data_IF_927341529623
#
_entry.id   IF_927341529623
#
_cell.length_a   1.000
_cell.length_b   1.000
_cell.length_c   1.000
_cell.angle_alpha   90.00
_cell.angle_beta   90.00
_cell.angle_gamma   90.00
#
_symmetry.space_group_name_H-M   'P 1'
#
loop_
_entity.id
_entity.type
_entity.pdbx_description
1 polymer ?
#
# COMPACT_ATOMS: atom_id res chain seq x y z
N UNK A 1 21.94 -29.73 22.01
CA UNK A 1 21.76 -28.50 21.16
C UNK A 1 22.47 -28.18 19.94
N UNK A 2 23.36 -28.57 18.95
CA UNK A 2 23.26 -27.73 18.13
C UNK A 2 22.75 -27.03 17.50
N UNK A 3 23.49 -25.88 17.66
CA UNK A 3 23.05 -24.37 17.09
C UNK A 3 23.63 -24.14 15.47
N UNK A 4 23.24 -24.42 14.98
CA UNK A 4 23.68 -23.88 13.37
C UNK A 4 24.07 -22.67 12.95
N UNK A 5 24.79 -22.19 12.88
CA UNK A 5 26.02 -21.06 12.78
C UNK A 5 25.21 -20.76 11.18
N UNK A 6 24.62 -19.69 10.52
CA UNK A 6 25.36 -19.39 9.30
C UNK A 6 26.11 -17.81 9.92
N UNK A 7 27.07 -17.60 9.91
CA UNK A 7 27.85 -16.52 9.43
C UNK A 7 27.25 -15.51 9.39
N UNK A 8 27.07 -14.22 10.07
CA UNK A 8 27.00 -13.07 9.58
C UNK A 8 28.03 -12.12 9.99
N UNK A 9 28.86 -11.79 9.22
CA UNK A 9 30.29 -11.21 9.10
C UNK A 9 29.89 -9.48 8.87
N UNK A 10 29.76 -8.99 10.98
CA UNK A 10 29.54 -7.44 11.04
C UNK A 10 29.29 -7.78 12.12
N UNK A 11 30.06 -6.91 13.63
CA UNK A 11 29.78 -7.12 14.52
C UNK A 11 29.04 -6.02 15.37
N UNK A 12 27.47 -6.49 15.35
CA UNK A 12 26.25 -5.61 16.36
C UNK A 12 26.32 -6.32 17.39
N UNK A 13 26.99 -6.01 18.58
CA UNK A 13 26.60 -6.30 19.77
C UNK A 13 25.47 -6.54 20.10
N UNK A 14 24.50 -7.52 19.88
CA UNK A 14 22.94 -7.29 20.25
C UNK A 14 23.03 -8.47 21.68
N UNK A 15 22.63 -8.07 22.87
CA UNK A 15 22.70 -8.92 23.84
C UNK A 15 21.18 -9.26 23.98
N UNK A 16 21.19 -10.36 24.81
CA UNK A 16 19.68 -10.76 25.15
C UNK A 16 19.48 -11.08 26.39
N UNK A 17 17.82 -10.89 26.74
CA UNK A 17 18.01 -10.71 28.21
C UNK A 17 16.75 -11.86 28.37
N UNK A 18 16.72 -12.41 29.46
CA UNK A 18 15.90 -13.74 29.46
C UNK A 18 15.10 -13.13 31.10
N UNK A 19 13.74 -13.29 31.35
CA UNK A 19 12.94 -12.47 31.59
C UNK A 19 12.14 -14.11 32.84
N UNK A 20 12.15 -14.33 33.84
CA UNK A 20 10.78 -15.35 34.30
C UNK A 20 10.23 -14.58 35.65
N UNK A 21 9.25 -15.07 35.41
CA UNK A 21 7.73 -14.98 36.64
C UNK A 21 7.79 -16.05 37.97
N UNK A 22 9.03 -16.68 38.08
CA UNK A 22 8.96 -17.86 38.99
C UNK A 22 10.33 -17.40 40.27
N UNK A 23 9.67 -17.15 41.80
CA UNK A 23 10.81 -17.45 42.76
C UNK A 23 11.63 -18.29 42.52
N UNK A 24 13.07 -17.94 42.83
CA UNK A 24 13.96 -16.79 43.46
C UNK A 24 14.20 -15.68 42.32
N UNK A 25 14.23 -15.94 40.92
CA UNK A 25 14.40 -15.31 40.10
C UNK A 25 13.51 -13.86 39.18
N UNK A 26 13.59 -12.94 40.31
CA UNK A 26 12.86 -12.03 40.01
C UNK A 26 13.98 -11.07 39.25
N UNK A 27 14.14 -11.11 38.34
CA UNK A 27 15.79 -10.03 37.50
C UNK A 27 15.45 -10.25 35.81
N UNK A 28 16.34 -9.86 35.33
CA UNK A 28 16.85 -9.82 34.15
C UNK A 28 18.09 -9.89 33.74
N UNK A 29 18.77 -11.03 33.12
CA UNK A 29 20.39 -11.38 33.00
C UNK A 29 20.41 -11.06 31.26
N UNK A 30 21.81 -10.15 31.17
CA UNK A 30 22.34 -9.72 29.85
C UNK A 30 23.21 -10.98 29.40
N UNK A 31 23.07 -11.69 28.05
CA UNK A 31 24.18 -12.52 27.43
C UNK A 31 24.34 -11.70 26.68
N UNK A 32 26.34 -11.98 26.04
CA UNK A 32 26.80 -11.50 24.85
C UNK A 32 26.87 -12.30 23.70
N UNK A 33 25.98 -13.26 23.80
CA UNK A 33 25.68 -14.41 22.60
C UNK A 33 24.98 -15.62 22.74
N UNK A 34 24.17 -15.41 21.66
CA UNK A 34 23.54 -17.16 21.34
C UNK A 34 23.87 -18.80 22.49
N UNK A 35 25.58 -18.73 22.32
CA UNK A 35 25.85 -20.05 23.33
C UNK A 35 25.92 -19.84 24.91
N UNK A 36 26.25 -18.00 25.07
CA UNK A 36 25.73 -18.18 26.35
C UNK A 36 24.32 -18.17 27.40
N UNK A 37 23.27 -17.83 26.15
CA UNK A 37 22.20 -18.08 26.34
C UNK A 37 21.45 -19.32 26.69
N UNK A 38 22.17 -20.19 25.44
CA UNK A 38 22.00 -21.95 25.77
C UNK A 38 22.63 -22.29 26.78
N UNK A 39 23.78 -22.01 26.92
CA UNK A 39 23.71 -22.49 28.46
C UNK A 39 23.59 -22.14 29.96
N UNK A 40 22.97 -20.94 29.68
CA UNK A 40 22.28 -20.66 31.13
C UNK A 40 20.93 -21.09 31.25
N UNK A 41 20.75 -21.42 29.61
CA UNK A 41 18.91 -22.36 30.07
C UNK A 41 18.92 -23.60 30.20
N UNK A 42 20.11 -24.29 29.78
CA UNK A 42 20.41 -25.08 30.30
C UNK A 42 20.29 -25.72 31.78
N UNK A 43 21.26 -24.69 32.17
CA UNK A 43 21.41 -25.17 33.73
C UNK A 43 20.14 -24.66 34.55
N UNK A 44 19.76 -23.47 34.48
CA UNK A 44 18.20 -23.21 34.79
C UNK A 44 17.11 -24.63 34.94
N UNK A 45 17.13 -24.78 33.76
CA UNK A 45 16.19 -26.06 33.28
C UNK A 45 16.82 -27.30 33.82
N UNK A 46 18.00 -27.00 34.15
CA UNK A 46 18.45 -28.62 35.36
C UNK A 46 18.25 -28.29 36.87
N UNK A 47 18.23 -27.59 37.26
CA UNK A 47 18.31 -26.56 38.74
C UNK A 47 16.95 -26.18 39.17
N UNK A 48 15.84 -25.92 38.07
CA UNK A 48 14.93 -25.42 39.29
C UNK A 48 13.19 -26.02 38.57
N UNK A 49 12.66 -25.60 39.10
CA UNK A 49 11.14 -25.97 38.31
C UNK A 49 10.37 -25.57 37.49
N UNK A 50 11.33 -25.05 36.83
CA UNK A 50 10.89 -23.98 35.84
C UNK A 50 10.28 -24.76 34.71
N UNK A 51 9.54 -23.89 33.86
CA UNK A 51 9.13 -25.05 33.02
C UNK A 51 9.40 -24.31 31.19
N UNK A 52 9.10 -24.49 30.03
CA UNK A 52 9.48 -24.02 28.86
C UNK A 52 9.12 -22.27 28.58
N UNK A 53 7.51 -22.64 28.86
CA UNK A 53 6.45 -21.56 29.01
C UNK A 53 6.55 -20.31 29.48
N UNK A 54 7.78 -20.59 30.94
CA UNK A 54 8.17 -19.57 31.73
C UNK A 54 9.53 -18.72 31.09
N UNK A 55 9.53 -19.13 30.19
CA UNK A 55 11.16 -18.50 29.66
C UNK A 55 10.80 -17.51 28.46
N UNK A 56 10.69 -16.11 28.31
CA UNK A 56 11.19 -15.14 27.12
C UNK A 56 12.46 -14.83 27.43
N UNK A 57 12.76 -14.96 25.79
CA UNK A 57 14.19 -14.70 25.27
C UNK A 57 13.76 -13.14 23.66
N UNK A 58 14.32 -11.89 24.23
CA UNK A 58 13.97 -10.98 23.65
C UNK A 58 15.11 -10.05 23.53
N UNK A 59 15.95 -10.03 22.25
CA UNK A 59 16.91 -8.96 22.06
C UNK A 59 16.35 -7.24 21.66
N UNK A 60 15.44 -6.57 22.14
CA UNK A 60 14.76 -5.27 22.36
C UNK A 60 15.11 -4.90 23.68
N UNK A 61 16.25 -4.45 23.90
CA UNK A 61 16.03 -3.62 24.71
C UNK A 61 16.77 -2.36 24.50
N UNK A 62 16.24 -0.88 24.39
CA UNK A 62 16.80 0.32 24.89
C UNK A 62 16.35 0.51 26.46
N UNK A 63 17.58 1.20 27.03
CA UNK A 63 17.44 1.26 28.50
C UNK A 63 16.47 1.41 29.51
N UNK A 64 15.14 1.74 29.27
CA UNK A 64 14.24 2.45 29.79
C UNK A 64 12.71 2.10 30.08
N UNK A 65 12.46 1.01 29.28
CA UNK A 65 10.70 1.01 29.74
C UNK A 65 10.81 -0.61 29.99
N UNK A 66 11.25 -1.12 31.08
CA UNK A 66 10.73 -1.85 31.65
C UNK A 66 9.51 -2.36 32.52
N UNK A 67 8.99 -1.37 32.55
CA UNK A 67 7.95 -1.50 34.05
C UNK A 67 6.59 -1.35 33.41
N UNK A 68 5.65 -2.04 33.13
CA UNK A 68 4.25 -2.31 32.91
C UNK A 68 3.35 -3.16 32.28
N UNK A 69 2.26 -3.84 32.93
CA UNK A 69 1.06 -4.39 32.17
C UNK A 69 1.49 -5.84 32.09
N UNK A 70 0.09 -6.59 32.88
CA UNK A 70 0.20 -8.01 33.02
C UNK A 70 -1.49 -8.17 33.27
N UNK A 71 -2.34 -8.80 32.89
CA UNK A 71 -3.73 -9.37 33.11
C UNK A 71 -4.60 -8.46 32.10
N UNK A 72 -6.05 -9.14 31.47
CA UNK A 72 -6.63 -10.31 31.48
C UNK A 72 -7.46 -10.73 30.26
N UNK A 73 -7.48 -11.74 29.81
CA UNK A 73 -8.51 -13.04 30.09
C UNK A 73 -10.13 -12.59 28.69
N UNK A 74 -10.05 -13.60 28.08
CA UNK A 74 -11.19 -13.79 27.02
C UNK A 74 -11.88 -14.61 26.97
N UNK A 75 -13.42 -14.94 27.23
CA UNK A 75 -14.33 -16.07 27.05
C UNK A 75 -15.20 -15.97 26.08
N UNK A 76 -15.65 -16.80 25.12
CA UNK A 76 -17.10 -16.64 24.69
C UNK A 76 -17.10 -17.17 23.71
N UNK A 77 -17.36 -18.18 22.47
CA UNK A 77 -17.56 -18.34 21.38
C UNK A 77 -19.44 -18.94 21.16
N UNK A 78 -19.68 -18.88 20.03
CA UNK A 78 -21.11 -19.14 19.19
C UNK A 78 -21.22 -18.96 17.85
N UNK A 79 -21.93 -20.71 17.05
CA UNK A 79 -21.79 -20.48 15.41
C UNK A 79 -23.11 -20.49 15.41
N UNK A 80 -23.62 -19.68 14.38
CA UNK A 80 -24.69 -20.29 13.33
C UNK A 80 -24.16 -19.97 11.93
N UNK A 81 -24.38 -20.36 10.74
CA UNK A 81 -24.69 -20.20 9.50
C UNK A 81 -26.03 -19.47 8.74
N UNK A 82 -25.83 -19.67 7.73
CA UNK A 82 -27.21 -18.99 6.49
C UNK A 82 -26.54 -18.98 5.21
N UNK A 83 -26.42 -19.57 4.20
CA UNK A 83 -26.42 -19.28 2.92
C UNK A 83 -27.03 -18.21 2.16
N UNK A 84 -27.23 -17.47 1.48
CA UNK A 84 -28.05 -16.89 0.09
C UNK A 84 -27.39 -16.36 -0.57
N UNK A 85 -27.58 -16.48 -2.12
CA UNK A 85 -28.05 -15.87 -3.17
C UNK A 85 -27.33 -15.00 -4.32
N UNK A 86 -26.33 -15.28 -5.11
CA UNK A 86 -26.11 -14.45 -6.06
C UNK A 86 -27.18 -14.46 -7.26
N UNK A 87 -27.16 -13.23 -7.75
CA UNK A 87 -27.93 -12.61 -9.37
C UNK A 87 -27.51 -11.70 -9.69
N UNK A 88 -26.25 -11.70 -10.89
CA UNK A 88 -25.98 -10.88 -11.48
C UNK A 88 -27.07 -9.95 -12.73
N UNK A 89 -26.08 -9.18 -13.63
CA UNK A 89 -27.09 -8.19 -14.50
C UNK A 89 -25.90 -8.15 -15.24
N UNK A 90 -25.21 -8.66 -15.93
CA UNK A 90 -23.78 -8.17 -17.18
C UNK A 90 -24.64 -6.83 -18.17
N UNK A 91 -23.82 -5.83 -18.97
CA UNK A 91 -24.46 -5.19 -20.03
C UNK A 91 -23.15 -5.08 -20.51
N UNK A 92 -22.94 -5.20 -21.73
CA UNK A 92 -21.98 -4.95 -22.78
C UNK A 92 -22.15 -3.76 -22.93
N UNK A 93 -21.22 -3.18 -23.78
CA UNK A 93 -21.02 -2.43 -25.25
C UNK A 93 -19.39 -1.61 -25.11
N UNK A 94 -18.83 -2.21 -26.26
CA UNK A 94 -17.37 -1.96 -27.02
C UNK A 94 -17.85 -1.03 -27.94
N UNK A 95 -17.34 -0.06 -28.63
CA UNK A 95 -16.71 1.27 -29.44
C UNK A 95 -15.26 1.58 -29.63
N UNK A 96 -14.32 1.49 -30.68
CA UNK A 96 -13.73 2.19 -31.20
C UNK A 96 -12.69 3.66 -30.60
N UNK A 97 -11.37 3.39 -30.57
CA UNK A 97 -9.99 4.29 -31.12
C UNK A 97 -10.95 5.67 -31.40
N UNK A 98 -9.89 6.72 -30.31
CA UNK A 98 -10.16 7.60 -30.25
C UNK A 98 -8.32 7.94 -30.79
N UNK A 99 -7.99 8.49 -31.77
CA UNK A 99 -6.55 9.42 -31.32
C UNK A 99 -6.61 10.93 -31.50
N UNK A 100 -6.57 11.92 -31.00
CA UNK A 100 -6.64 13.12 -30.81
C UNK A 100 -7.53 13.71 -29.57
N UNK A 101 -7.10 14.93 -29.05
CA UNK A 101 -7.85 15.66 -28.38
C UNK A 101 -9.03 15.95 -28.90
N UNK A 102 -10.66 16.07 -28.63
CA UNK A 102 -11.77 16.30 -28.80
C UNK A 102 -11.45 18.01 -29.54
N UNK A 103 -11.43 18.02 -30.99
CA UNK A 103 -11.48 19.40 -32.13
C UNK A 103 -11.93 20.26 -30.62
N UNK A 104 -10.98 21.68 -30.06
CA UNK A 104 -11.09 22.79 -29.97
C UNK A 104 -10.71 22.59 -28.58
N UNK A 105 -9.93 21.92 -27.78
CA UNK A 105 -9.11 22.07 -26.71
C UNK A 105 -8.00 23.26 -26.66
N UNK A 106 -8.66 24.27 -26.09
CA UNK A 106 -8.36 25.83 -26.25
C UNK A 106 -6.59 25.44 -25.53
N UNK A 107 -5.97 26.00 -25.98
CA UNK A 107 -4.53 26.33 -25.54
C UNK A 107 -4.54 27.15 -24.73
N UNK A 108 -5.30 28.10 -24.83
CA UNK A 108 -5.76 28.37 -23.31
C UNK A 108 -5.15 28.27 -22.34
N UNK A 109 -5.73 26.52 -21.78
CA UNK A 109 -5.79 25.63 -21.02
C UNK A 109 -4.45 25.23 -20.24
N UNK A 110 -3.75 24.89 -21.72
CA UNK A 110 -2.71 24.01 -21.76
C UNK A 110 -1.56 25.14 -21.19
N UNK A 111 -1.79 26.24 -22.32
CA UNK A 111 -0.68 27.35 -21.73
C UNK A 111 -0.64 27.81 -20.14
N UNK A 112 -1.69 27.82 -19.34
CA UNK A 112 -2.02 27.90 -18.04
C UNK A 112 -1.58 26.85 -17.42
N UNK A 113 -1.58 25.69 -17.95
CA UNK A 113 -1.32 24.49 -17.34
C UNK A 113 0.09 24.02 -17.02
N UNK A 114 0.93 24.40 -18.34
CA UNK A 114 2.56 24.84 -18.20
C UNK A 114 3.56 25.82 -17.09
N UNK A 115 2.80 26.67 -16.92
CA UNK A 115 2.91 27.60 -15.51
C UNK A 115 2.96 26.87 -14.02
N UNK A 116 2.02 25.92 -14.00
CA UNK A 116 2.09 24.85 -12.39
C UNK A 116 3.21 24.47 -12.75
N UNK A 117 3.63 23.72 -11.37
CA UNK A 117 4.54 22.83 -11.26
C UNK A 117 3.61 21.69 -10.76
N UNK A 118 4.67 20.32 -10.99
CA UNK A 118 3.81 18.91 -10.48
C UNK A 118 3.45 18.87 -9.23
N UNK A 119 3.96 19.15 -8.16
CA UNK A 119 3.43 19.40 -6.77
C UNK A 119 2.45 20.17 -6.42
N UNK A 120 1.96 21.10 -7.16
CA UNK A 120 1.09 22.06 -7.22
C UNK A 120 -0.24 21.26 -8.10
N UNK A 121 -0.18 19.94 -8.94
CA UNK A 121 -1.14 19.45 -9.26
C UNK A 121 -1.18 18.13 -9.15
N UNK A 122 -0.79 17.72 -8.32
CA UNK A 122 -0.25 16.69 -7.57
C UNK A 122 -1.31 16.22 -6.20
N UNK A 123 -1.14 17.33 -5.71
CA UNK A 123 -1.73 17.51 -4.07
C UNK A 123 -3.33 17.98 -4.10
N UNK A 124 -3.82 17.01 -3.43
CA UNK A 124 -5.44 17.78 -3.38
C UNK A 124 -5.90 17.46 -1.92
N UNK A 125 -6.31 18.62 -1.18
CA UNK A 125 -6.48 18.24 0.27
C UNK A 125 -8.34 18.12 0.70
N UNK A 126 -8.64 18.10 -0.50
CA UNK A 126 -10.18 17.40 -0.21
C UNK A 126 -10.81 15.92 -0.51
N UNK A 127 -11.62 15.12 -0.52
CA UNK A 127 -12.07 14.16 -1.03
C UNK A 127 -12.66 14.66 -2.56
N UNK A 128 -12.10 13.55 -3.42
CA UNK A 128 -13.15 14.11 -4.69
C UNK A 128 -14.30 13.24 -4.76
N UNK A 129 -15.50 13.45 -5.29
CA UNK A 129 -17.14 13.07 -5.28
C UNK A 129 -16.44 11.91 -6.26
N UNK A 130 -17.88 11.01 -6.19
CA UNK A 130 -18.05 9.85 -6.92
C UNK A 130 -18.54 10.29 -8.10
N UNK A 131 -18.72 9.68 -9.48
CA UNK A 131 -19.01 10.43 -10.67
C UNK A 131 -20.47 9.24 -10.51
N UNK A 132 -21.93 10.15 -10.91
CA UNK A 132 -22.87 9.56 -10.96
C UNK A 132 -23.17 8.41 -12.23
N UNK A 133 -23.28 7.44 -12.33
CA UNK A 133 -23.10 6.38 -13.61
C UNK A 133 -23.65 7.25 -14.90
N UNK A 134 -24.54 8.13 -15.20
CA UNK A 134 -24.98 8.78 -16.53
C UNK A 134 -24.31 9.92 -16.60
N UNK A 135 -23.15 10.35 -16.04
CA UNK A 135 -22.32 11.20 -16.48
C UNK A 135 -20.86 10.01 -16.45
N UNK A 136 -20.49 8.66 -16.29
CA UNK A 136 -19.50 8.04 -17.02
C UNK A 136 -18.68 8.67 -18.03
N UNK A 137 -19.64 8.77 -19.64
CA UNK A 137 -18.90 8.67 -20.28
C UNK A 137 -18.48 10.29 -20.43
N UNK A 138 -19.25 11.36 -20.41
CA UNK A 138 -18.87 12.74 -20.30
C UNK A 138 -17.35 13.06 -19.17
N UNK A 139 -17.80 12.05 -17.90
CA UNK A 139 -16.17 12.01 -17.12
C UNK A 139 -15.38 11.80 -17.94
N UNK A 140 -15.52 10.04 -18.29
CA UNK A 140 -14.45 9.50 -19.63
C UNK A 140 -13.81 10.13 -20.49
N UNK A 141 -14.34 11.21 -21.47
CA UNK A 141 -14.03 12.27 -22.22
C UNK A 141 -13.19 13.38 -21.46
N UNK A 142 -13.28 13.27 -20.31
CA UNK A 142 -12.61 14.34 -19.63
C UNK A 142 -11.25 14.31 -19.21
N UNK A 143 -10.83 12.81 -19.17
CA UNK A 143 -9.86 12.28 -18.82
C UNK A 143 -9.08 11.81 -19.69
N UNK A 144 -9.94 11.15 -21.08
CA UNK A 144 -9.08 10.81 -22.10
C UNK A 144 -8.42 12.04 -22.69
N UNK A 145 -8.71 13.31 -22.19
CA UNK A 145 -7.80 14.40 -22.77
C UNK A 145 -6.42 14.13 -21.76
N UNK A 146 -6.21 13.92 -21.45
CA UNK A 146 -4.95 13.24 -20.44
C UNK A 146 -4.65 11.69 -20.99
N UNK A 147 -4.85 10.72 -21.00
CA UNK A 147 -4.43 9.73 -20.94
C UNK A 147 -4.48 9.80 -22.89
N UNK A 148 -5.08 10.13 -23.97
CA UNK A 148 -4.56 10.22 -24.86
C UNK A 148 -3.09 10.75 -25.54
N UNK A 149 -2.38 11.74 -24.90
CA UNK A 149 -1.39 12.34 -24.69
C UNK A 149 -0.39 11.64 -23.97
N UNK A 150 -0.58 11.03 -23.01
CA UNK A 150 0.05 10.20 -22.30
C UNK A 150 0.49 9.16 -22.71
N UNK A 151 -0.26 8.29 -23.77
CA UNK A 151 -0.23 6.98 -24.84
C UNK A 151 0.94 7.28 -25.75
N UNK A 152 0.62 8.91 -26.36
CA UNK A 152 1.26 8.71 -27.69
C UNK A 152 2.69 9.44 -26.93
N UNK A 153 3.05 10.01 -25.97
CA UNK A 153 4.42 10.84 -25.76
C UNK A 153 4.47 10.35 -24.06
N UNK A 154 5.54 9.61 -23.82
CA UNK A 154 5.12 9.18 -22.29
C UNK A 154 6.47 10.71 -21.46
N UNK A 155 6.92 11.19 -22.20
CA UNK A 155 7.76 12.53 -21.53
C UNK A 155 6.96 13.88 -21.80
N UNK A 156 5.46 13.21 -21.88
CA UNK A 156 4.81 14.61 -21.53
C UNK A 156 4.08 15.06 -20.30
N UNK A 157 5.37 15.72 -19.69
CA UNK A 157 4.95 16.11 -18.56
C UNK A 157 3.62 16.62 -18.13
N UNK A 158 3.04 17.79 -19.39
CA UNK A 158 1.61 18.36 -19.36
C UNK A 158 0.47 17.31 -18.92
N UNK A 159 0.56 16.42 -19.53
CA UNK A 159 -0.23 15.40 -19.59
C UNK A 159 -0.45 15.06 -18.33
N UNK A 160 0.24 14.48 -17.73
CA UNK A 160 0.55 13.97 -16.33
C UNK A 160 -0.16 14.70 -15.42
N UNK A 161 0.32 16.35 -15.19
CA UNK A 161 -0.04 17.82 -14.45
C UNK A 161 -1.59 16.92 -14.62
N UNK A 162 -2.23 17.61 -15.76
CA UNK A 162 -3.78 17.43 -16.16
C UNK A 162 -4.25 16.50 -15.16
N UNK A 163 -3.56 15.02 -15.58
CA UNK A 163 -4.16 13.80 -15.16
C UNK A 163 -4.83 13.84 -13.57
N UNK A 164 -3.54 14.39 -12.89
CA UNK A 164 -3.01 14.61 -11.62
C UNK A 164 -4.29 15.41 -10.88
N UNK A 165 -4.43 16.63 -11.72
CA UNK A 165 -5.18 17.84 -11.32
C UNK A 165 -6.34 17.72 -11.86
N UNK A 166 -7.25 16.73 -12.13
CA UNK A 166 -8.48 16.43 -12.79
C UNK A 166 -9.14 16.17 -11.98
N UNK A 167 -9.31 15.26 -10.89
CA UNK A 167 -10.04 15.57 -9.45
C UNK A 167 -10.53 16.22 -9.16
N UNK A 168 -9.55 17.34 -8.73
CA UNK A 168 -9.44 18.61 -8.57
C UNK A 168 -10.35 19.88 -9.02
N UNK A 169 -10.14 19.68 -10.25
CA UNK A 169 -10.99 20.71 -11.14
C UNK A 169 -12.51 20.50 -11.32
N UNK A 170 -12.76 18.99 -11.63
CA UNK A 170 -14.09 18.64 -12.08
C UNK A 170 -15.31 17.51 -10.70
N UNK A 171 -14.21 17.11 -9.81
CA UNK A 171 -14.84 16.23 -8.80
C UNK A 171 -14.44 16.81 -7.59
N UNK A 172 -14.28 18.42 -7.17
CA UNK A 172 -14.07 18.73 -6.00
C UNK A 172 -15.59 19.30 -5.08
N UNK A 173 -15.58 19.10 -4.10
CA UNK A 173 -16.62 19.28 -3.10
C UNK A 173 -17.75 20.44 -3.22
N UNK A 174 -19.01 20.34 -3.68
CA UNK A 174 -20.23 21.29 -4.09
C UNK A 174 -19.61 22.38 -3.07
N UNK A 175 -19.86 23.49 -3.08
CA UNK A 175 -20.00 24.32 -2.11
C UNK A 175 -21.87 24.85 -1.04
N UNK A 176 -21.85 25.01 -0.22
CA UNK A 176 -22.57 25.17 0.73
C UNK A 176 -23.32 26.07 0.01
N UNK A 177 -25.18 26.07 -0.39
CA UNK A 177 -25.72 26.88 -1.07
C UNK A 177 -26.16 27.11 -2.54
N UNK A 178 -25.37 26.12 -2.89
CA UNK A 178 -25.18 25.50 -4.53
C UNK A 178 -26.88 25.11 -4.55
N UNK A 179 -27.86 25.76 -5.54
CA UNK A 179 -29.08 24.91 -5.63
C UNK A 179 -29.05 23.82 -6.85
N UNK A 180 -28.32 23.47 -7.32
CA UNK A 180 -27.96 22.76 -8.73
C UNK A 180 -27.59 21.60 -7.57
N UNK A 181 -28.56 20.65 -7.99
CA UNK A 181 -27.61 19.09 -7.24
C UNK A 181 -26.60 18.36 -7.67
N UNK A 182 -25.69 17.73 -7.37
CA UNK A 182 -24.27 17.64 -7.50
C UNK A 182 -23.95 16.72 -8.90
N UNK A 183 -24.80 15.82 -9.14
CA UNK A 183 -24.79 15.49 -10.66
C UNK A 183 -25.02 16.67 -11.91
N UNK A 184 -25.61 17.43 -11.67
CA UNK A 184 -25.65 19.19 -12.59
C UNK A 184 -24.17 19.59 -12.40
N UNK A 185 -23.57 20.06 -10.98
CA UNK A 185 -22.81 20.43 -11.42
C UNK A 185 -21.11 19.63 -11.20
N UNK A 186 -20.81 18.35 -11.38
CA UNK A 186 -20.15 17.63 -12.27
C UNK A 186 -20.54 17.61 -13.54
N UNK A 187 -21.49 17.78 -13.90
CA UNK A 187 -21.64 17.70 -15.69
C UNK A 187 -21.44 19.42 -16.07
N UNK A 188 -21.41 20.22 -15.63
CA UNK A 188 -20.80 21.59 -15.48
C UNK A 188 -19.87 21.85 -15.59
N UNK A 189 -19.19 21.18 -14.89
CA UNK A 189 -17.54 21.45 -14.33
C UNK A 189 -17.12 20.45 -15.08
N UNK A 190 -17.35 19.10 -16.20
CA UNK A 190 -17.09 18.73 -17.41
C UNK A 190 -17.34 19.03 -18.66
N UNK A 191 -18.14 20.15 -18.52
CA UNK A 191 -18.49 20.68 -19.87
C UNK A 191 -17.27 22.06 -19.79
N UNK A 192 -17.30 22.24 -18.94
CA UNK A 192 -15.94 23.69 -18.70
C UNK A 192 -14.47 23.30 -19.36
N UNK A 193 -14.19 21.75 -18.46
CA UNK A 193 -13.30 21.08 -19.07
C UNK A 193 -13.32 20.82 -20.17
N UNK A 194 -13.65 20.14 -21.03
CA UNK A 194 -13.77 19.84 -22.21
C UNK A 194 -13.65 21.76 -23.25
N UNK A 195 -13.79 22.61 -22.55
CA UNK A 195 -13.24 23.84 -23.49
C UNK A 195 -12.10 24.51 -22.89
N UNK A 196 -11.35 23.76 -21.82
CA UNK A 196 -10.09 24.26 -21.51
C UNK A 196 -10.26 25.11 -20.42
N UNK A 197 -11.51 25.51 -20.20
CA UNK A 197 -12.07 26.57 -18.97
C UNK A 197 -11.09 26.29 -17.36
N UNK A 198 -9.90 25.79 -17.55
CA UNK A 198 -9.21 25.17 -16.63
C UNK A 198 -8.69 25.94 -15.31
N UNK A 199 -7.97 27.39 -15.87
CA UNK A 199 -8.13 28.25 -14.73
C UNK A 199 -9.23 28.70 -13.83
N UNK A 200 -10.40 28.67 -14.76
CA UNK A 200 -11.59 29.22 -13.66
C UNK A 200 -12.23 28.14 -13.19
N UNK A 201 -11.80 26.47 -13.39
CA UNK A 201 -12.23 25.90 -12.67
C UNK A 201 -11.70 25.49 -11.56
N UNK A 202 -9.78 25.77 -11.46
CA UNK A 202 -8.76 26.08 -10.52
C UNK A 202 -9.53 27.00 -9.61
N UNK A 203 -9.63 28.23 -9.95
CA UNK A 203 -9.89 29.29 -8.64
C UNK A 203 -11.34 28.90 -8.39
N UNK A 204 -12.07 28.30 -8.98
CA UNK A 204 -13.29 27.99 -8.01
C UNK A 204 -13.29 26.84 -6.33
N UNK A 205 -12.23 26.54 -6.46
CA UNK A 205 -11.81 25.05 -5.98
C UNK A 205 -11.52 26.00 -4.76
N UNK A 206 -12.42 25.58 -3.51
CA UNK A 206 -12.13 25.76 -1.74
C UNK A 206 -10.98 26.04 -1.48
N UNK A 207 -10.61 27.26 -0.77
CA UNK A 207 -9.42 27.30 -0.27
C UNK A 207 -8.97 26.51 1.03
N UNK A 208 -8.30 26.49 1.33
CA UNK A 208 -7.63 25.42 2.52
C UNK A 208 -8.16 25.07 3.21
N UNK A 209 -9.11 23.56 3.47
CA UNK A 209 -9.54 23.18 4.71
C UNK A 209 -8.78 21.93 5.05
N UNK A 210 -7.44 22.40 5.34
CA UNK A 210 -6.40 22.03 6.59
C UNK A 210 -7.36 21.53 8.15
N UNK A 211 -8.22 21.75 8.57
CA UNK A 211 -8.64 20.67 9.67
C UNK A 211 -9.43 19.44 9.17
N UNK A 212 -8.88 18.91 9.21
CA UNK A 212 -9.52 17.37 9.89
C UNK A 212 -10.04 17.69 11.39
N UNK A 213 -11.07 18.79 10.95
CA UNK A 213 -12.42 18.49 12.34
C UNK A 213 -12.17 16.90 12.78
N UNK A 214 -11.95 17.06 14.30
CA UNK A 214 -11.99 15.93 14.85
C UNK A 214 -13.28 15.03 14.41
N UNK A 215 -13.06 13.50 13.95
CA UNK A 215 -14.46 13.05 13.68
C UNK A 215 -15.27 13.02 14.82
N UNK A 216 -16.12 13.82 14.79
CA UNK A 216 -17.26 13.75 15.46
C UNK A 216 -18.19 12.35 15.21
N UNK A 217 -18.68 12.04 16.33
CA UNK A 217 -19.53 11.05 16.34
C UNK A 217 -20.31 10.71 15.43
N UNK A 218 -21.11 12.08 14.67
CA UNK A 218 -21.97 12.34 13.91
C UNK A 218 -21.39 12.24 12.24
N UNK A 219 -19.64 12.57 12.21
CA UNK A 219 -18.95 12.19 11.07
C UNK A 219 -18.73 10.54 10.85
N UNK A 220 -18.42 10.18 11.91
CA UNK A 220 -18.18 8.53 12.06
C UNK A 220 -19.59 7.99 11.25
N UNK A 221 -20.69 8.02 12.53
CA UNK A 221 -21.98 7.49 11.48
C UNK A 221 -22.18 7.71 10.34
N UNK A 222 -22.26 9.21 10.19
CA UNK A 222 -22.54 9.57 8.30
C UNK A 222 -21.86 8.63 7.50
N UNK A 223 -20.08 8.42 7.56
CA UNK A 223 -19.24 7.39 7.01
C UNK A 223 -19.89 6.38 6.63
N UNK A 224 -19.79 5.57 7.76
CA UNK A 224 -20.56 4.03 8.23
C UNK A 224 -22.01 3.92 7.45
N UNK A 225 -22.89 4.83 7.45
CA UNK A 225 -24.20 4.81 6.28
C UNK A 225 -24.10 5.07 5.51
N UNK A 226 -22.73 5.34 4.76
CA UNK A 226 -22.34 5.64 3.41
C UNK A 226 -21.94 4.09 2.85
N UNK A 227 -20.93 3.65 3.75
CA UNK A 227 -20.22 2.00 3.70
C UNK A 227 -21.34 1.14 3.71
N UNK A 228 -22.32 0.98 4.42
CA UNK A 228 -23.30 -0.10 4.35
C UNK A 228 -24.36 0.01 3.00
N UNK A 229 -24.09 1.32 2.66
CA UNK A 229 -25.44 1.51 1.34
C UNK A 229 -24.82 1.58 0.17
N UNK A 230 -23.13 1.33 0.07
CA UNK A 230 -22.36 0.50 -0.80
C UNK A 230 -22.10 -0.75 -0.94
N UNK A 231 -22.81 -1.61 0.33
CA UNK A 231 -22.64 -3.07 0.46
C UNK A 231 -20.84 -3.05 1.41
N UNK A 232 -20.59 -2.01 2.07
CA UNK A 232 -19.33 -2.63 2.50
C UNK A 232 -19.17 -2.63 3.72
N UNK A 233 -20.24 -3.82 4.63
CA UNK A 233 -20.38 -4.42 5.70
C UNK A 233 -18.98 -4.14 7.02
N UNK A 234 -17.79 -4.88 6.35
CA UNK A 234 -16.94 -5.06 7.03
C UNK A 234 -16.26 -3.30 7.49
N UNK A 235 -15.97 -2.61 6.39
CA UNK A 235 -15.29 -1.10 6.39
C UNK A 235 -16.36 -0.48 7.34
N UNK A 236 -17.70 -0.35 7.40
CA UNK A 236 -18.75 0.22 7.84
C UNK A 236 -18.28 0.14 9.22
N UNK A 237 -18.07 -1.17 9.64
CA UNK A 237 -17.82 -2.07 10.78
C UNK A 237 -16.54 -1.31 11.88
N UNK A 238 -15.45 -1.92 10.73
CA UNK A 238 -14.32 -0.86 10.96
C UNK A 238 -14.20 0.45 11.63
N UNK A 239 -15.07 1.29 10.70
CA UNK A 239 -14.99 2.74 10.49
C UNK A 239 -15.94 2.96 12.26
N UNK A 240 -16.44 2.37 12.39
CA UNK A 240 -17.53 2.35 13.86
C UNK A 240 -16.86 1.67 15.06
N UNK A 241 -15.62 0.71 14.86
CA UNK A 241 -15.05 0.55 15.64
C UNK A 241 -13.73 1.70 16.46
N UNK A 242 -14.11 3.10 15.73
CA UNK A 242 -13.35 3.86 16.00
C UNK A 242 -11.58 3.71 16.07
N UNK A 243 -11.22 3.41 14.79
CA UNK A 243 -9.75 3.26 14.73
C UNK A 243 -9.47 4.40 14.58
N UNK A 244 -8.82 5.65 15.54
CA UNK A 244 -8.37 6.96 16.02
C UNK A 244 -6.98 7.28 14.62
N UNK A 245 -6.81 8.01 13.80
CA UNK A 245 -6.56 9.43 13.85
C UNK A 245 -5.57 10.00 14.27
N UNK A 246 -4.30 9.69 13.94
CA UNK A 246 -3.55 10.76 14.56
C UNK A 246 -3.79 12.26 14.32
N UNK A 247 -3.64 13.46 15.31
CA UNK A 247 -4.37 14.77 14.57
C UNK A 247 -2.93 15.12 14.21
N UNK A 248 -3.28 16.11 12.92
CA UNK A 248 -2.20 16.42 11.89
C UNK A 248 -1.66 17.28 12.41
N UNK A 249 -0.65 17.12 13.62
CA UNK A 249 0.10 18.36 14.55
C UNK A 249 1.86 18.06 14.24
N UNK A 250 2.47 18.89 14.57
CA UNK A 250 4.19 18.92 14.19
C UNK A 250 4.70 17.74 14.32
N UNK A 251 4.66 16.91 15.93
CA UNK A 251 4.83 15.85 16.56
C UNK A 251 3.87 14.78 16.17
N UNK A 252 3.40 14.79 15.47
CA UNK A 252 2.67 13.60 14.19
C UNK A 252 3.36 13.01 13.54
N UNK A 253 3.92 15.10 12.42
CA UNK A 253 4.61 14.85 11.22
C UNK A 253 6.11 14.10 11.87
N UNK A 254 6.93 14.43 12.94
CA UNK A 254 8.27 13.86 13.22
C UNK A 254 8.09 12.78 13.67
N UNK A 255 7.05 11.86 13.89
CA UNK A 255 6.44 10.70 14.34
C UNK A 255 6.63 10.18 12.87
N UNK A 256 6.02 10.34 11.81
CA UNK A 256 5.98 10.04 10.70
C UNK A 256 7.14 9.48 9.74
N UNK A 257 8.18 11.05 10.11
CA UNK A 257 9.34 11.37 9.28
C UNK A 257 10.80 10.06 10.12
N UNK A 258 10.17 10.21 11.27
CA UNK A 258 11.29 9.16 12.16
C UNK A 258 10.93 7.48 11.29
N UNK A 259 9.97 7.13 11.14
CA UNK A 259 9.55 5.97 10.58
C UNK A 259 10.10 5.96 9.07
N UNK A 260 10.41 6.99 8.49
CA UNK A 260 11.08 6.82 7.09
C UNK A 260 12.41 7.31 7.09
N UNK A 261 12.97 6.48 7.19
CA UNK A 261 14.24 6.80 7.22
C UNK A 261 15.32 7.18 6.13
N UNK A 262 16.26 8.06 6.03
CA UNK A 262 17.10 8.46 4.70
C UNK A 262 17.33 7.04 4.74
N UNK A 263 18.06 6.98 3.22
CA UNK A 263 18.23 5.19 2.64
C UNK A 263 20.14 5.44 3.13
N UNK A 264 20.32 4.64 3.40
CA UNK A 264 21.97 4.62 4.68
C UNK A 264 23.01 4.18 3.17
N UNK A 265 22.39 3.76 2.18
CA UNK A 265 23.65 2.86 1.48
C UNK A 265 23.57 4.12 -0.26
N UNK A 266 24.96 3.38 -1.03
CA UNK A 266 24.85 4.02 -2.26
C UNK A 266 24.67 3.36 -3.34
N UNK A 267 23.47 3.24 -3.59
CA UNK A 267 23.25 2.73 -4.85
C UNK A 267 24.19 2.02 -5.75
N UNK A 268 24.20 1.00 -6.24
CA UNK A 268 25.66 0.83 -7.20
C UNK A 268 24.85 1.21 -8.75
N UNK A 269 25.78 1.62 -9.15
CA UNK A 269 25.32 2.05 -10.70
C UNK A 269 25.19 0.56 -11.69
N UNK A 270 24.28 0.29 -11.63
CA UNK A 270 24.03 -0.81 -12.46
C UNK A 270 25.14 -0.37 -14.04
N UNK A 271 24.58 1.20 -14.47
CA UNK A 271 25.14 0.99 -15.62
C UNK A 271 24.34 1.19 -16.88
N UNK A 272 24.34 1.83 -17.71
CA UNK A 272 23.40 2.64 -18.45
C UNK A 272 22.81 1.36 -19.56
N UNK A 273 23.76 0.46 -19.90
CA UNK A 273 23.76 -0.38 -20.66
C UNK A 273 23.49 -1.53 -20.66
N UNK A 274 23.10 -1.82 -19.16
CA UNK A 274 22.45 -2.99 -18.34
C UNK A 274 21.04 -2.38 -18.20
N UNK A 275 21.05 -1.29 -17.52
CA UNK A 275 19.80 -0.30 -17.75
C UNK A 275 19.00 -0.97 -18.92
N UNK A 276 19.64 -0.22 -20.12
CA UNK A 276 18.95 -0.53 -21.19
C UNK A 276 18.34 -2.12 -21.43
N UNK A 277 19.24 -3.13 -21.22
CA UNK A 277 18.67 -4.29 -21.51
C UNK A 277 17.59 -4.77 -20.70
N UNK A 278 17.52 -4.48 -19.03
CA UNK A 278 16.55 -4.58 -18.44
C UNK A 278 15.24 -3.99 -18.66
N UNK A 279 15.29 -2.41 -19.17
CA UNK A 279 14.18 -2.05 -19.71
C UNK A 279 13.68 -3.21 -20.72
N UNK A 280 14.62 -3.42 -22.32
CA UNK A 280 13.99 -4.31 -22.95
C UNK A 280 13.05 -5.89 -22.64
N UNK A 281 13.38 -6.22 -21.42
CA UNK A 281 12.97 -7.31 -20.79
C UNK A 281 11.94 -6.86 -20.08
N UNK A 282 11.13 -5.60 -20.14
CA UNK A 282 10.05 -4.79 -19.26
C UNK A 282 8.46 -6.02 -19.74
N UNK A 283 8.08 -6.23 -18.38
CA UNK A 283 6.60 -7.22 -18.68
C UNK A 283 5.58 -6.30 -19.37
N UNK A 284 4.91 -6.66 -20.60
CA UNK A 284 3.57 -6.51 -20.83
C UNK A 284 2.69 -7.04 -20.14
N UNK A 285 1.80 -5.97 -19.94
CA UNK A 285 0.34 -6.24 -18.94
C UNK A 285 -0.15 -6.70 -20.17
N UNK A 286 -1.01 -8.22 -19.48
CA UNK A 286 -2.23 -9.09 -20.02
C UNK A 286 -3.29 -8.17 -20.26
N UNK A 287 -3.91 -8.44 -21.21
CA UNK A 287 -5.33 -7.32 -21.11
C UNK A 287 -6.94 -8.24 -20.38
N UNK A 288 -6.65 -9.59 -20.68
CA UNK A 288 -7.45 -10.23 -20.02
C UNK A 288 -7.73 -10.02 -17.84
N UNK A 289 -6.32 -9.85 -17.56
CA UNK A 289 -5.59 -9.81 -16.49
C UNK A 289 -6.28 -8.44 -16.02
N UNK A 290 -5.75 -7.95 -17.01
CA UNK A 290 -5.95 -5.99 -16.85
C UNK A 290 -7.52 -6.05 -16.13
N UNK A 291 -8.33 -6.42 -17.29
CA UNK A 291 -9.63 -6.57 -17.11
C UNK A 291 -10.42 -7.25 -15.93
N UNK A 292 -9.83 -8.40 -15.57
CA UNK A 292 -10.20 -8.78 -13.95
C UNK A 292 -9.79 -8.29 -12.88
N UNK A 293 -8.57 -7.11 -12.78
CA UNK A 293 -8.74 -6.54 -11.98
C UNK A 293 -9.46 -5.57 -11.86
N UNK A 294 -10.02 -4.80 -13.23
CA UNK A 294 -10.37 -3.68 -13.00
C UNK A 294 -11.90 -4.14 -12.59
N UNK A 295 -12.54 -5.32 -12.82
CA UNK A 295 -13.81 -5.87 -12.08
C UNK A 295 -13.67 -6.19 -10.96
N UNK A 296 -12.43 -6.50 -10.26
CA UNK A 296 -12.49 -6.64 -8.82
C UNK A 296 -12.12 -6.07 -8.06
N UNK A 297 -11.66 -4.45 -8.47
CA UNK A 297 -11.09 -3.01 -7.66
C UNK A 297 -12.00 -3.63 -6.64
N UNK A 298 -11.13 -2.87 -5.24
CA UNK A 298 -11.60 -2.82 -3.91
C UNK A 298 -12.88 -1.24 -3.90
N UNK A 299 -14.05 -1.73 -3.80
CA UNK A 299 -14.83 -0.48 -3.72
C UNK A 299 -14.28 0.54 -2.38
N UNK A 300 -14.70 1.65 -1.83
CA UNK A 300 -14.48 2.81 -0.85
C UNK A 300 -13.00 2.60 -0.54
N UNK A 301 -11.73 2.45 -1.34
CA UNK A 301 -10.43 2.26 -0.68
C UNK A 301 -10.04 3.70 -0.64
N UNK A 302 -9.04 4.01 -0.10
CA UNK A 302 -8.18 5.36 0.28
C UNK A 302 -7.44 5.54 -0.93
N UNK A 303 -8.34 6.90 -1.45
CA UNK A 303 -7.19 7.41 -2.62
C UNK A 303 -5.77 8.09 -1.74
N UNK A 304 -5.15 8.47 -3.09
CA UNK A 304 -3.74 8.84 -3.20
C UNK A 304 -3.52 10.62 -2.90
N UNK A 305 -3.04 11.26 -3.33
CA UNK A 305 -2.55 12.78 -2.79
C UNK A 305 -3.51 13.28 -4.09
N UNK A 306 -3.56 12.83 -5.00
CA UNK A 306 -4.27 13.37 -6.09
C UNK A 306 -5.96 12.78 -6.27
N UNK A 307 -6.18 12.74 -4.96
CA UNK A 307 -7.73 11.84 -4.73
C UNK A 307 -8.34 11.04 -5.62
N UNK A 308 -7.69 11.00 -6.81
CA UNK A 308 -7.86 9.38 -7.69
C UNK A 308 -8.72 8.35 -6.66
N UNK A 309 -9.79 7.76 -7.01
CA UNK A 309 -10.52 6.37 -6.80
C UNK A 309 -10.33 5.64 -7.74
N UNK A 310 -10.94 3.92 -7.29
CA UNK A 310 -10.53 3.54 -8.27
C UNK A 310 -11.79 3.46 -8.81
N UNK A 311 -12.68 3.38 -8.28
CA UNK A 311 -14.40 4.10 -8.65
C UNK A 311 -14.40 4.83 -10.37
N UNK A 312 -13.31 5.65 -9.55
CA UNK A 312 -12.66 6.64 -11.27
C UNK A 312 -12.37 5.87 -12.04
N UNK A 313 -11.64 4.63 -12.04
CA UNK A 313 -10.69 4.38 -12.83
C UNK A 313 -11.75 3.10 -14.02
N UNK A 314 -12.60 2.65 -13.02
CA UNK A 314 -14.14 1.66 -13.16
C UNK A 314 -14.92 2.82 -14.19
N UNK A 315 -15.26 4.04 -13.93
CA UNK A 315 -16.04 4.86 -14.39
C UNK A 315 -15.56 4.79 -16.22
N UNK A 316 -14.19 5.13 -15.83
CA UNK A 316 -13.41 5.47 -17.53
C UNK A 316 -13.52 4.24 -18.32
N UNK A 317 -13.09 2.85 -17.62
CA UNK A 317 -13.08 1.56 -17.94
C UNK A 317 -13.85 0.74 -19.10
N UNK A 318 -15.30 1.49 -18.26
CA UNK A 318 -16.60 0.71 -18.79
C UNK A 318 -17.08 1.84 -19.93
N UNK A 319 -16.40 3.05 -20.04
CA UNK A 319 -16.94 3.86 -20.71
C UNK A 319 -16.00 4.75 -22.03
N UNK A 320 -15.41 3.82 -22.39
CA UNK A 320 -14.26 3.90 -23.35
C UNK A 320 -13.36 4.17 -23.41
N UNK A 321 -12.63 4.67 -22.43
CA UNK A 321 -11.29 4.86 -21.88
C UNK A 321 -10.63 3.39 -21.37
N UNK A 322 -10.74 1.86 -21.54
CA UNK A 322 -10.23 0.87 -21.56
C UNK A 322 -8.63 1.33 -22.00
N UNK A 323 -8.48 1.22 -23.27
CA UNK A 323 -7.47 0.96 -24.31
C UNK A 323 -6.03 1.43 -23.89
N UNK A 324 -6.88 3.11 -23.60
CA UNK A 324 -6.00 4.04 -23.68
C UNK A 324 -5.01 3.95 -21.81
N UNK A 325 -6.19 3.65 -20.72
CA UNK A 325 -5.72 3.45 -19.16
C UNK A 325 -4.82 2.35 -19.77
N UNK A 326 -4.83 1.28 -20.03
CA UNK A 326 -3.61 0.04 -20.08
C UNK A 326 -2.65 0.29 -20.80
N UNK A 327 -3.04 1.17 -22.25
CA UNK A 327 -1.29 1.41 -22.81
C UNK A 327 -0.49 1.92 -21.96
N UNK A 328 -1.33 3.22 -21.29
CA UNK A 328 -0.58 3.86 -20.47
C UNK A 328 -0.23 3.29 -18.93
N UNK A 329 -0.54 1.71 -18.50
CA UNK A 329 -0.33 1.02 -17.34
C UNK A 329 0.80 0.49 -18.13
N UNK A 330 1.12 0.26 -19.43
CA UNK A 330 2.21 -0.97 -19.94
C UNK A 330 3.59 0.42 -20.15
N UNK A 331 3.08 1.66 -20.55
CA UNK A 331 4.23 2.56 -20.66
C UNK A 331 4.67 2.43 -18.93
N UNK A 332 4.13 2.82 -18.00
CA UNK A 332 4.66 2.62 -16.49
C UNK A 332 5.39 1.66 -16.22
N UNK A 333 4.73 0.59 -16.41
CA UNK A 333 5.33 -0.97 -16.16
C UNK A 333 6.32 -0.99 -17.05
N UNK A 334 6.91 -0.58 -18.28
CA UNK A 334 7.89 -0.15 -18.88
C UNK A 334 9.59 0.25 -18.44
N UNK A 335 8.53 1.12 -16.96
CA UNK A 335 9.26 2.10 -16.34
C UNK A 335 9.83 3.51 -17.10
N UNK A 336 8.76 3.44 -18.05
CA UNK A 336 8.71 5.00 -19.16
C UNK A 336 7.71 5.83 -18.68
N UNK A 337 7.89 6.88 -17.70
CA UNK A 337 7.50 8.40 -17.50
C UNK A 337 8.32 9.07 -17.07
N UNK A 338 8.30 10.53 -16.85
CA UNK A 338 8.61 11.65 -17.49
C UNK A 338 9.64 11.81 -15.32
N UNK A 339 10.81 12.44 -15.94
CA UNK A 339 12.08 12.32 -14.16
C UNK A 339 11.00 13.35 -13.08
N UNK A 340 10.47 14.08 -13.36
CA UNK A 340 9.68 15.21 -12.50
C UNK A 340 8.17 14.47 -11.89
N UNK A 341 7.89 13.35 -12.79
CA UNK A 341 6.91 13.03 -12.24
C UNK A 341 6.60 11.47 -11.43
N UNK A 342 7.75 11.20 -11.43
CA UNK A 342 7.97 10.08 -10.46
C UNK A 342 7.85 10.01 -9.59
N UNK A 343 8.37 11.03 -8.63
CA UNK A 343 7.99 11.16 -7.25
C UNK A 343 6.80 10.64 -6.54
N UNK A 344 6.04 12.11 -7.45
CA UNK A 344 4.48 11.84 -7.68
C UNK A 344 3.67 10.25 -7.94
N UNK A 345 3.82 10.22 -8.89
CA UNK A 345 3.31 8.50 -9.13
C UNK A 345 3.60 7.44 -8.33
N UNK A 346 5.09 7.73 -8.27
CA UNK A 346 5.71 6.65 -7.19
C UNK A 346 5.38 6.98 -5.89
N UNK A 347 4.89 8.09 -5.14
CA UNK A 347 4.79 8.52 -4.39
C UNK A 347 3.44 7.89 -3.12
N UNK A 348 3.16 8.57 -2.03
CA UNK A 348 2.07 8.04 -1.04
C UNK A 348 1.64 9.27 -0.17
N UNK A 349 0.12 9.33 -0.38
CA UNK A 349 -0.23 10.54 1.08
C UNK A 349 0.05 9.33 1.95
N UNK A 350 0.77 10.11 3.37
CA UNK A 350 -0.12 9.09 4.32
C UNK A 350 -1.04 9.30 5.17
N UNK A 351 -1.34 8.49 5.78
CA UNK A 351 -2.52 8.70 6.81
C UNK A 351 -1.81 7.89 8.64
N UNK A 352 -1.64 8.92 9.04
CA UNK A 352 -1.38 8.29 10.29
C UNK A 352 -2.55 7.66 11.34
N UNK A 353 -2.12 6.65 11.40
CA UNK A 353 -3.68 5.65 12.81
C UNK A 353 -2.74 5.63 13.64
N UNK A 354 -3.66 6.24 15.10
CA UNK A 354 -3.04 5.65 16.14
C UNK A 354 -3.14 4.20 16.89
N UNK A 355 -1.83 3.47 17.41
CA UNK A 355 -1.86 1.72 17.73
C UNK A 355 -2.26 1.64 18.28
N UNK A 356 -1.90 2.47 19.83
CA UNK A 356 -2.60 2.36 20.73
C UNK A 356 -3.61 4.39 21.13
N UNK A 357 -4.81 3.33 22.15
CA UNK A 357 -5.56 4.92 22.77
C UNK A 357 -4.38 5.90 23.32
N UNK A 358 -3.44 5.79 23.75
CA UNK A 358 -2.60 6.46 24.72
C UNK A 358 -2.03 7.72 23.33
N UNK A 359 -2.31 7.34 22.09
CA UNK A 359 -1.87 8.36 20.88
C UNK A 359 -0.37 8.04 20.75
N UNK A 360 0.51 7.50 21.99
CA UNK A 360 2.29 7.67 21.89
C UNK A 360 2.50 7.19 20.32
N UNK A 361 1.82 5.88 19.48
CA UNK A 361 2.86 5.35 18.60
C UNK A 361 1.75 5.64 17.30
N UNK A 362 2.55 5.85 16.40
CA UNK A 362 1.54 6.05 15.35
C UNK A 362 2.03 4.55 13.74
N UNK A 363 0.70 4.49 13.40
CA UNK A 363 1.26 3.47 11.85
C UNK A 363 0.72 4.49 11.09
N UNK A 364 2.01 4.55 9.97
CA UNK A 364 2.20 5.76 8.31
C UNK A 364 0.92 4.28 7.53
N UNK A 365 0.00 4.75 7.16
CA UNK A 365 -0.68 4.18 6.31
C UNK A 365 -0.34 4.86 4.92
N UNK A 366 0.57 4.32 4.11
CA UNK A 366 0.97 4.85 2.46
C UNK A 366 -0.50 4.42 1.78
N UNK A 367 -1.32 5.41 1.16
CA UNK A 367 -2.15 5.97 0.19
C UNK A 367 -1.63 6.07 -1.30
N UNK A 368 -0.93 5.22 -1.86
CA UNK A 368 -0.11 5.43 -3.71
C UNK A 368 -1.27 5.93 -4.20
N UNK A 369 -0.82 6.41 -5.21
CA UNK A 369 -1.34 6.83 -6.59
C UNK A 369 -2.44 6.08 -7.03
N UNK A 370 -3.34 5.71 -8.04
CA UNK A 370 -4.39 5.63 -8.50
C UNK A 370 -3.78 4.03 -9.71
N UNK A 371 -2.66 4.86 -10.89
CA UNK A 371 -1.96 4.12 -11.47
C UNK A 371 -1.02 3.17 -11.09
N UNK A 372 -0.09 3.77 -10.16
CA UNK A 372 0.53 3.19 -9.28
C UNK A 372 0.36 1.58 -8.58
N UNK A 373 -0.75 2.08 -8.11
CA UNK A 373 -1.84 0.44 -7.59
C UNK A 373 -1.97 -0.23 -8.49
N UNK A 374 -2.80 0.57 -9.86
CA UNK A 374 -3.87 -0.28 -10.56
C UNK A 374 -2.11 -1.22 -11.33
N UNK A 375 -1.00 -0.81 -11.92
CA UNK A 375 0.04 -1.65 -12.47
C UNK A 375 0.48 -2.49 -11.55
N UNK A 376 0.79 -1.97 -10.31
CA UNK A 376 1.37 -3.26 -9.22
C UNK A 376 0.50 -4.49 -9.33
N UNK A 377 -1.03 -4.26 -8.94
CA UNK A 377 -1.85 -5.10 -9.03
C UNK A 377 -1.97 -5.93 -9.97
N UNK A 378 -2.14 -5.29 -10.91
CA UNK A 378 -1.81 -6.36 -12.48
C UNK A 378 -0.68 -7.41 -12.48
N UNK A 379 0.13 -6.63 -12.39
CA UNK A 379 1.61 -7.47 -12.28
C UNK A 379 1.37 -8.50 -11.63
N UNK A 380 1.19 -8.14 -9.99
CA UNK A 380 1.06 -9.33 -8.98
C UNK A 380 0.13 -10.09 -9.12
N UNK A 381 -0.93 -10.01 -10.13
CA UNK A 381 -2.06 -10.61 -10.51
C UNK A 381 -1.84 -11.79 -11.44
N UNK A 382 -0.64 -11.16 -12.40
CA UNK A 382 -0.21 -12.04 -13.74
C UNK A 382 1.00 -12.87 -13.43
N UNK A 383 1.39 -12.43 -12.54
CA UNK A 383 2.64 -13.17 -11.94
C UNK A 383 2.55 -13.91 -10.38
N UNK A 384 1.12 -14.06 -10.09
CA UNK A 384 1.25 -14.55 -9.34
C UNK A 384 1.49 -16.25 -9.28
N UNK A 385 1.65 -17.13 -10.03
CA UNK A 385 1.98 -18.14 -10.30
C UNK A 385 3.44 -17.76 -9.85
N UNK A 386 4.71 -17.79 -10.51
CA UNK A 386 5.78 -17.08 -10.25
C UNK A 386 6.22 -16.78 -8.87
N UNK A 387 5.60 -16.02 -8.23
CA UNK A 387 5.89 -15.46 -7.60
C UNK A 387 5.77 -16.00 -5.94
N UNK A 388 4.36 -17.05 -6.10
CA UNK A 388 3.88 -17.65 -5.07
C UNK A 388 5.07 -19.45 -5.45
N UNK A 389 5.78 -19.59 -6.91
CA UNK A 389 6.44 -20.36 -6.64
C UNK A 389 8.02 -20.01 -5.90
N UNK A 390 8.40 -18.99 -6.03
CA UNK A 390 9.84 -17.99 -6.23
C UNK A 390 9.25 -18.47 -4.16
N UNK A 391 8.50 -18.00 -3.84
CA UNK A 391 8.49 -16.95 -2.20
C UNK A 391 7.50 -18.33 -1.33
N UNK A 392 6.87 -19.05 -1.72
CA UNK A 392 5.93 -20.17 -1.19
C UNK A 392 6.39 -21.11 -1.16
N UNK A 393 7.19 -21.32 -2.34
CA UNK A 393 7.12 -22.68 -2.51
C UNK A 393 8.25 -23.72 -1.59
N UNK A 394 8.03 -25.24 -1.48
CA UNK A 394 8.54 -26.15 -0.96
C UNK A 394 9.86 -26.16 -1.51
N UNK A 395 10.95 -25.52 -0.61
CA UNK A 395 12.59 -25.84 -0.87
C UNK A 395 12.33 -27.16 -0.39
N UNK A 396 11.93 -28.37 -0.86
CA UNK A 396 12.72 -29.57 -0.62
C UNK A 396 14.20 -29.62 -0.79
N UNK A 397 14.82 -30.66 0.02
CA UNK A 397 16.33 -30.61 0.02
C UNK A 397 16.87 -29.69 1.18
N UNK A 398 16.99 -29.62 2.62
CA UNK A 398 17.75 -29.37 2.88
C UNK A 398 18.41 -31.21 3.70
N UNK A 399 19.26 -31.30 3.82
CA UNK A 399 19.63 -32.57 4.76
C UNK A 399 19.26 -33.08 6.02
N UNK A 400 18.57 -32.30 6.77
CA UNK A 400 17.94 -32.45 7.58
C UNK A 400 16.37 -32.65 7.52
N UNK A 401 15.59 -33.23 6.19
CA UNK A 401 13.98 -33.86 6.36
C UNK A 401 13.23 -32.31 6.72
N UNK A 402 13.50 -31.06 7.23
CA UNK A 402 12.72 -30.44 7.17
C UNK A 402 12.07 -29.57 6.37
N UNK A 403 10.74 -28.70 6.05
CA UNK A 403 10.75 -27.91 5.46
C UNK A 403 10.76 -26.97 5.68
N UNK A 404 12.08 -26.86 4.83
CA UNK A 404 12.03 -24.72 4.53
C UNK A 404 10.97 -24.16 4.58
N UNK A 405 10.89 -22.94 5.63
CA UNK A 405 10.21 -22.04 5.34
C UNK A 405 9.85 -21.17 4.08
N UNK A 406 8.29 -21.40 3.94
CA UNK A 406 7.61 -21.39 2.90
C UNK A 406 6.99 -19.56 3.41
N UNK A 407 7.63 -18.73 2.67
CA UNK A 407 6.37 -17.68 3.27
C UNK A 407 5.48 -17.76 3.60
N UNK A 408 4.18 -17.89 4.51
CA UNK A 408 2.61 -17.20 4.19
C UNK A 408 2.17 -16.80 4.54
N UNK A 409 2.65 -15.18 4.64
CA UNK A 409 2.21 -13.73 5.11
C UNK A 409 1.35 -13.35 3.83
N UNK A 410 1.96 -13.76 2.51
CA UNK A 410 1.33 -12.95 0.93
C UNK A 410 0.44 -14.40 0.46
N UNK A 411 -0.05 -13.80 -0.49
CA UNK A 411 -0.30 -15.41 -1.56
C UNK A 411 -0.89 -17.04 -0.98
N UNK A 412 -0.53 -16.70 -0.01
CA UNK A 412 -1.20 -18.18 0.59
C UNK A 412 -2.83 -17.74 1.29
N UNK A 413 -3.37 -18.38 0.99
CA UNK A 413 -5.17 -18.56 1.66
C UNK A 413 -4.90 -19.50 2.65
N UNK A 414 -5.46 -18.43 3.73
CA UNK A 414 -5.00 -19.19 5.25
C UNK A 414 -4.14 -19.21 5.90
N UNK A 415 -3.00 -18.65 5.41
CA UNK A 415 -1.41 -18.13 5.26
C UNK A 415 -1.09 -18.16 6.94
N UNK A 416 -2.04 -17.19 7.49
CA UNK A 416 -2.35 -16.79 9.20
C UNK A 416 -2.61 -18.23 10.24
N UNK A 417 -3.24 -19.06 9.72
CA UNK A 417 -4.40 -19.70 10.15
C UNK A 417 -2.98 -21.29 9.98
N UNK A 418 -2.64 -21.53 8.79
CA UNK A 418 -1.57 -22.78 8.21
C UNK A 418 0.20 -21.83 9.73
N UNK A 419 0.26 -20.39 9.55
CA UNK A 419 1.21 -20.22 10.29
C UNK A 419 1.34 -21.15 11.65
N UNK A 420 0.11 -20.27 12.74
CA UNK A 420 -0.26 -20.70 13.64
C UNK A 420 -0.12 -22.92 13.62
N UNK A 421 -0.70 -22.96 13.15
CA UNK A 421 -0.47 -24.71 13.15
C UNK A 421 0.62 -25.25 12.83
N UNK A 422 1.59 -24.58 11.58
CA UNK A 422 2.71 -25.23 10.92
C UNK A 422 3.29 -24.81 12.52
N UNK A 423 3.87 -24.24 13.55
CA UNK A 423 4.45 -23.83 14.81
C UNK A 423 3.81 -24.82 15.63
N UNK A 424 2.10 -24.62 16.10
CA UNK A 424 1.91 -25.72 17.10
C UNK A 424 1.94 -27.24 17.33
N UNK A 425 1.65 -27.57 16.10
CA UNK A 425 1.33 -29.19 15.91
C UNK A 425 3.29 -29.84 16.09
N UNK A 426 3.73 -29.59 15.24
CA UNK A 426 5.20 -29.75 15.90
C UNK A 426 5.40 -29.64 17.59
N UNK A 427 5.63 -28.86 17.96
CA UNK A 427 5.92 -28.28 19.28
C UNK A 427 5.18 -29.54 19.98
N UNK A 428 3.67 -29.91 20.01
CA UNK A 428 3.05 -30.64 20.65
C UNK A 428 3.15 -32.28 20.51
N UNK A 429 4.06 -32.79 19.17
CA UNK A 429 4.38 -33.70 19.50
C UNK A 429 6.44 -34.10 19.79
N UNK A 430 6.67 -32.62 19.81
CA UNK A 430 8.07 -32.56 20.38
C UNK A 430 8.14 -31.49 21.72
N UNK A 431 7.51 -32.05 22.65
CA UNK A 431 8.21 -31.14 23.93
C UNK A 431 9.39 -30.58 24.24
N UNK A 432 9.75 -30.87 23.75
CA UNK A 432 11.64 -30.62 23.87
C UNK A 432 12.36 -29.48 22.75
N UNK A 433 11.26 -29.27 22.14
CA UNK A 433 11.43 -27.91 20.85
C UNK A 433 11.33 -26.72 21.25
N UNK A 434 12.15 -25.28 21.06
CA UNK A 434 11.64 -24.36 21.09
C UNK A 434 11.32 -23.54 20.16
N UNK A 435 10.40 -22.82 20.44
CA UNK A 435 9.40 -21.42 19.65
C UNK A 435 10.36 -20.06 19.22
N UNK A 436 11.18 -20.29 17.99
CA UNK A 436 11.67 -18.75 18.09
C UNK A 436 10.99 -17.47 17.67
N UNK A 437 10.69 -16.64 17.95
CA UNK A 437 9.64 -15.48 17.32
C UNK A 437 10.67 -14.07 17.41
N UNK A 438 11.18 -13.94 15.49
CA UNK A 438 11.30 -12.67 15.40
C UNK A 438 10.83 -12.01 14.53
N UNK A 439 10.95 -10.58 14.97
CA UNK A 439 9.74 -9.98 14.93
C UNK A 439 11.27 -8.51 13.58
N UNK A 440 10.38 -7.88 12.84
CA UNK A 440 11.98 -6.80 11.68
C UNK A 440 11.12 -5.36 12.32
N UNK A 441 11.90 -4.76 13.04
CA UNK A 441 11.18 -3.12 13.07
C UNK A 441 11.49 -2.56 11.92
N UNK A 442 10.27 -1.87 11.40
CA UNK A 442 9.93 -1.08 10.47
C UNK A 442 10.42 -1.45 9.40
N UNK A 443 9.84 -2.46 9.00
CA UNK A 443 10.22 -3.27 8.12
C UNK A 443 10.56 -2.82 6.94
N UNK A 444 9.05 -2.43 6.48
CA UNK A 444 8.87 -2.10 5.09
C UNK A 444 10.09 -0.18 4.82
N UNK A 445 10.09 0.27 5.79
CA UNK A 445 10.61 1.85 5.54
C UNK A 445 12.35 1.34 5.51
N UNK A 446 12.61 0.06 6.23
CA UNK A 446 13.82 0.25 6.73
C UNK A 446 14.63 -0.94 5.78
N UNK A 447 13.97 -1.27 4.44
CA UNK A 447 14.39 -2.01 3.91
C UNK A 447 15.46 -1.37 2.71
N UNK A 448 16.24 -2.04 2.63
CA UNK A 448 17.62 -1.50 1.05
C UNK A 448 16.87 -1.70 -0.14
N UNK A 449 16.73 -0.70 -0.56
CA UNK A 449 16.06 -0.38 -2.29
C UNK A 449 17.11 -1.39 -3.06
N UNK A 450 18.30 -0.93 -2.69
CA UNK A 450 19.14 -1.69 -4.08
C UNK A 450 19.06 -3.49 -3.84
N UNK A 451 19.02 -3.54 -2.26
CA UNK A 451 19.35 -5.21 -2.40
C UNK A 451 18.07 -5.86 -2.87
N UNK A 452 16.68 -5.06 -2.52
CA UNK A 452 15.71 -5.19 -3.20
C UNK A 452 15.35 -5.39 -4.85
N UNK A 453 16.02 -4.30 -5.32
CA UNK A 453 16.56 -4.06 -6.97
C UNK A 453 17.34 -5.18 -7.14
N UNK A 454 18.43 -5.17 -6.56
CA UNK A 454 19.02 -6.81 -7.23
C UNK A 454 18.02 -7.75 -6.68
N UNK A 455 18.11 -8.52 -5.98
CA UNK A 455 16.51 -9.59 -5.64
C UNK A 455 15.59 -9.72 -7.11
N UNK A 456 15.16 -8.15 -7.34
CA UNK A 456 14.32 -7.89 -8.73
C UNK A 456 14.92 -8.66 -9.67
N UNK A 457 16.24 -8.23 -10.29
CA UNK A 457 17.20 -8.10 -11.32
C UNK A 457 17.60 -9.87 -11.31
N UNK A 458 17.66 -10.53 -10.22
CA UNK A 458 18.00 -11.87 -10.37
C UNK A 458 16.88 -12.73 -10.71
N UNK A 459 15.71 -12.71 -9.91
CA UNK A 459 14.72 -13.87 -9.92
C UNK A 459 13.58 -12.90 -10.67
N UNK A 460 13.41 -12.36 -11.42
CA UNK A 460 11.82 -11.34 -12.26
C UNK A 460 12.67 -10.00 -12.65
N UNK A 461 13.87 -10.59 -13.87
CA UNK A 461 14.15 -8.84 -14.65
C UNK A 461 13.34 -8.67 -15.28
N UNK A 462 12.67 -8.60 -15.74
CA UNK A 462 10.98 -8.24 -16.67
C UNK A 462 10.26 -7.68 -15.54
N UNK A 463 10.65 -7.76 -14.40
CA UNK A 463 9.40 -6.36 -13.25
C UNK A 463 11.00 -5.40 -13.03
N UNK A 464 11.78 -5.57 -13.34
CA UNK A 464 13.03 -4.42 -12.94
C UNK A 464 12.88 -2.74 -13.40
N UNK A 465 12.29 -3.14 -14.47
CA UNK A 465 11.95 -1.31 -14.85
C UNK A 465 10.70 -0.62 -13.72
N UNK A 466 10.00 -1.42 -13.65
CA UNK A 466 8.26 -0.86 -12.97
C UNK A 466 8.97 -0.32 -11.65
N UNK A 467 9.87 -1.18 -11.00
CA UNK A 467 10.48 -1.85 -9.80
C UNK A 467 11.56 0.06 -9.70
N UNK A 468 12.47 0.14 -10.50
CA UNK A 468 13.24 1.18 -10.74
C UNK A 468 12.54 2.35 -10.83
N UNK A 469 11.16 2.04 -11.94
CA UNK A 469 10.53 3.48 -11.90
C UNK A 469 9.70 4.28 -10.23
N UNK A 470 9.40 3.39 -9.52
CA UNK A 470 9.00 3.42 -8.27
C UNK A 470 9.61 3.99 -6.79
N UNK A 471 10.84 3.61 -6.95
CA UNK A 471 11.95 3.19 -6.18
C UNK A 471 13.43 3.77 -6.44
N UNK A 472 13.88 3.77 -7.59
CA UNK A 472 14.99 3.79 -8.44
C UNK A 472 15.16 5.48 -8.03
N UNK A 473 14.61 6.26 -7.77
CA UNK A 473 14.19 7.79 -7.80
C UNK A 473 15.37 7.88 -6.04
N UNK A 474 16.39 8.48 -5.99
CA UNK A 474 17.36 9.08 -4.85
C UNK A 474 16.17 10.02 -4.32
N UNK A 475 15.38 9.34 -2.79
CA UNK A 475 14.52 10.46 -2.03
C UNK A 475 15.63 10.83 -0.87
#
# INVERSE_FOLDING_TARGET
MKICSQHLLGGVEEGIMIVSQVPPLVGAEYYANEHEVGQALHHMLSTTSLKREDVFVTGKLDGEEAMGVAGEGVDGVRTAGGECGLLGAGGQHGGESLVGDPDGLGEAGWTWLRGLSVDECAVSDFPSLMVPKKLWGLFTECVMVALRRMRVDTEDVEAYKLFFLLPRLVLQPVQQGVKQGVAQVIKERCARFLRGEWEGLHAEVPGDRRAVAEADEERVLRDAVRLVKAGQLGKAAKRLELAKLATATEETLLKLERLHPAGIGRRQDVGEDRRRELRGQALELDEKTFDDVMRNLPQASGPGSSQWRWEHMWAVHVSGGRDALMEVCNHLAAGRAPAGVREWLAGARLVALLKDDLGVNVRPIPCGEVLRKLVAKVICRQRAKALRARFCGNRQDDDHGGPRAAQIGVAVKGGADLGVHTVQAPLDWHPEWVCVKADARNAFNALHREAMLEAIERDFPELWAWTDLCYGARV
#
